data_IF_527245123673
#
_entry.id   IF_527245123673
#
_cell.length_a   1.000
_cell.length_b   1.000
_cell.length_c   1.000
_cell.angle_alpha   90.00
_cell.angle_beta   90.00
_cell.angle_gamma   90.00
#
_symmetry.space_group_name_H-M   'P 1'
#
loop_
_entity.id
_entity.type
_entity.pdbx_description
1 polymer ?
#
# COMPACT_ATOMS: atom_id res chain seq x y z
N UNK A 1 7.77 18.59 10.89
CA UNK A 1 7.32 17.26 10.96
C UNK A 1 7.89 16.84 11.78
N UNK A 2 7.27 15.66 12.62
CA UNK A 2 8.67 14.86 13.69
C UNK A 2 9.15 13.81 12.68
N UNK A 3 10.60 14.15 13.69
CA UNK A 3 11.40 12.85 12.95
C UNK A 3 11.41 12.06 13.23
N UNK A 4 10.88 11.37 11.87
CA UNK A 4 10.93 9.52 11.98
C UNK A 4 12.28 9.11 12.38
N UNK A 5 11.65 8.20 13.10
CA UNK A 5 13.67 7.45 13.49
C UNK A 5 14.06 6.63 12.42
N UNK A 6 15.41 6.97 11.73
CA UNK A 6 15.57 5.99 10.93
C UNK A 6 15.62 4.27 11.17
N UNK A 7 15.44 3.61 10.09
CA UNK A 7 16.35 2.17 11.08
C UNK A 7 17.42 2.19 11.13
N UNK A 8 18.00 1.31 12.25
CA UNK A 8 19.12 0.91 12.77
C UNK A 8 19.83 0.14 11.36
N UNK A 9 21.31 -0.12 11.39
CA UNK A 9 21.65 -0.41 10.28
C UNK A 9 21.97 -1.82 10.06
N UNK A 10 21.22 -2.62 11.37
CA UNK A 10 20.61 -3.96 11.67
C UNK A 10 19.45 -4.34 11.23
N UNK A 11 18.48 -3.10 11.78
CA UNK A 11 16.67 -3.44 10.99
C UNK A 11 17.19 -3.20 9.51
N UNK A 12 17.93 -2.90 8.47
CA UNK A 12 18.13 -2.16 7.28
C UNK A 12 18.12 -3.54 6.20
N UNK A 13 20.10 -4.20 7.13
CA UNK A 13 19.92 -5.11 6.79
C UNK A 13 19.06 -6.40 6.94
N UNK A 14 17.85 -6.74 7.77
CA UNK A 14 17.07 -7.93 7.93
C UNK A 14 16.23 -7.48 7.08
N UNK A 15 15.55 -6.15 6.71
CA UNK A 15 14.79 -5.55 6.12
C UNK A 15 15.18 -6.43 4.17
N UNK A 16 16.61 -5.83 3.80
CA UNK A 16 17.30 -6.02 2.55
C UNK A 16 16.95 -7.88 2.75
N UNK A 17 17.32 -8.74 3.89
CA UNK A 17 17.14 -10.21 3.74
C UNK A 17 15.65 -10.89 3.12
N UNK A 18 14.53 -10.50 4.20
CA UNK A 18 13.47 -10.35 4.20
C UNK A 18 12.85 -9.97 2.84
N UNK A 19 13.77 -8.92 2.35
CA UNK A 19 12.64 -8.44 0.72
C UNK A 19 13.10 -9.07 -0.62
N UNK A 20 14.52 -9.89 -0.42
CA UNK A 20 15.37 -10.72 -1.32
C UNK A 20 14.76 -12.17 -1.07
N UNK A 21 14.26 -12.76 -0.12
CA UNK A 21 13.99 -14.18 -0.31
C UNK A 21 12.46 -14.05 -0.28
N UNK A 22 11.88 -12.98 -0.46
CA UNK A 22 10.12 -12.82 -0.69
C UNK A 22 10.47 -12.49 -2.43
N UNK A 23 11.88 -12.17 -2.76
CA UNK A 23 11.91 -11.84 -4.12
C UNK A 23 11.53 -13.23 -5.15
N UNK A 24 13.27 -13.51 -4.49
CA UNK A 24 12.89 -15.34 -4.53
C UNK A 24 12.11 -16.25 -4.66
N UNK A 25 11.06 -15.84 -3.86
CA UNK A 25 10.00 -16.88 -3.76
C UNK A 25 8.72 -16.81 -4.34
N UNK A 26 8.93 -15.40 -4.95
CA UNK A 26 7.49 -15.04 -5.83
C UNK A 26 8.48 -14.32 -6.80
N UNK A 27 9.22 -14.96 -7.75
CA UNK A 27 9.43 -14.92 -8.96
C UNK A 27 8.19 -14.71 -10.14
N UNK A 28 7.25 -15.54 -10.03
CA UNK A 28 6.16 -15.07 -10.61
C UNK A 28 5.58 -13.59 -10.80
N UNK A 29 5.90 -12.63 -9.66
CA UNK A 29 5.37 -11.29 -9.73
C UNK A 29 6.23 -10.81 -10.94
N UNK A 30 7.51 -11.18 -10.97
CA UNK A 30 9.14 -10.02 -11.38
C UNK A 30 9.41 -10.34 -12.47
N UNK A 31 8.85 -10.84 -13.37
CA UNK A 31 8.96 -11.53 -14.76
C UNK A 31 10.20 -10.74 -15.43
N UNK A 32 11.48 -10.97 -15.29
CA UNK A 32 12.77 -9.82 -15.98
C UNK A 32 13.36 -9.12 -15.16
N UNK A 33 13.02 -9.15 -13.80
CA UNK A 33 13.64 -8.03 -13.09
C UNK A 33 14.95 -8.82 -12.59
N UNK A 34 16.23 -7.83 -12.16
CA UNK A 34 17.42 -8.29 -11.17
C UNK A 34 17.38 -8.36 -9.82
N UNK A 35 17.21 -8.77 -8.85
CA UNK A 35 17.14 -8.34 -7.86
C UNK A 35 18.17 -7.60 -7.14
N UNK A 36 19.78 -7.63 -7.85
CA UNK A 36 20.50 -6.75 -7.67
C UNK A 36 20.46 -5.56 -8.50
N UNK A 37 20.04 -5.48 -9.22
CA UNK A 37 19.71 -3.94 -9.12
C UNK A 37 18.65 -3.28 -8.46
N UNK A 38 17.70 -4.04 -7.94
CA UNK A 38 16.89 -3.37 -7.18
C UNK A 38 17.33 -2.96 -5.44
N UNK A 39 17.81 -4.10 -5.08
CA UNK A 39 18.90 -3.79 -3.92
C UNK A 39 20.22 -2.56 -4.01
N UNK A 40 20.80 -2.27 -5.33
CA UNK A 40 21.83 -1.49 -5.96
C UNK A 40 20.75 0.07 -5.16
N UNK A 41 19.53 -0.02 -6.09
CA UNK A 41 18.84 1.38 -5.95
C UNK A 41 17.75 1.22 -4.03
N UNK A 42 17.60 0.47 -3.82
CA UNK A 42 17.23 0.47 -2.27
C UNK A 42 18.30 1.02 -1.53
N UNK A 43 19.44 0.58 -1.28
CA UNK A 43 20.83 1.16 -0.73
C UNK A 43 20.84 2.66 -1.17
N UNK A 44 20.52 2.83 -2.22
CA UNK A 44 21.10 4.13 -2.59
C UNK A 44 20.20 5.14 -2.42
N UNK A 45 19.16 5.06 -1.86
CA UNK A 45 17.69 5.48 -1.57
C UNK A 45 17.16 5.54 -0.34
N UNK A 46 18.01 6.21 0.90
CA UNK A 46 17.77 5.67 2.74
C UNK A 46 16.46 6.26 2.57
N UNK A 47 15.49 7.23 2.49
CA UNK A 47 14.14 7.32 2.62
C UNK A 47 13.28 6.38 2.16
N UNK A 48 13.42 5.83 0.87
CA UNK A 48 12.57 5.19 0.46
C UNK A 48 12.68 3.51 1.19
N UNK A 49 14.02 3.01 1.94
CA UNK A 49 14.20 1.89 2.91
C UNK A 49 13.22 2.03 3.66
N UNK A 50 13.00 4.07 4.61
CA UNK A 50 12.65 3.67 5.60
C UNK A 50 11.09 3.51 5.08
N UNK A 51 10.18 4.11 3.91
CA UNK A 51 8.93 3.54 3.45
C UNK A 51 8.78 2.17 3.52
N UNK A 52 9.39 1.60 2.72
CA UNK A 52 9.31 0.03 3.09
C UNK A 52 9.88 -0.81 4.17
N UNK A 53 10.11 -0.21 4.99
CA UNK A 53 10.52 -0.64 6.64
C UNK A 53 9.16 -0.35 7.35
N UNK A 54 8.13 0.27 7.21
CA UNK A 54 7.31 0.86 7.50
C UNK A 54 5.98 -0.17 6.97
N UNK A 55 6.13 -0.44 5.69
CA UNK A 55 4.98 -1.07 4.88
C UNK A 55 4.95 -2.43 5.37
N UNK A 56 6.42 -2.81 5.89
CA UNK A 56 6.53 -4.64 6.19
C UNK A 56 6.54 -4.45 7.62
N UNK A 57 6.44 -3.46 8.65
CA UNK A 57 6.45 -3.43 10.07
C UNK A 57 5.01 -3.25 10.55
N UNK A 58 4.15 -3.01 9.51
CA UNK A 58 2.82 -2.83 9.73
C UNK A 58 1.95 -4.26 8.76
N UNK A 59 2.95 -4.59 8.55
CA UNK A 59 2.15 -6.41 7.68
C UNK A 59 1.87 -6.31 6.72
N UNK A 60 2.19 -5.18 5.83
CA UNK A 60 2.15 -5.03 4.09
C UNK A 60 2.89 -6.31 3.20
N UNK A 61 3.80 -6.46 3.81
CA UNK A 61 4.81 -7.49 3.09
C UNK A 61 4.72 -7.10 1.59
N UNK A 62 5.67 -5.83 1.69
CA UNK A 62 5.98 -5.42 0.43
C UNK A 62 7.14 -5.91 -0.39
N UNK A 63 6.64 -6.01 -2.24
CA UNK A 63 7.09 -6.53 -2.75
C UNK A 63 7.29 -5.65 -4.23
N UNK A 64 8.43 -5.89 -4.91
CA UNK A 64 8.10 -5.46 -6.30
C UNK A 64 6.87 -6.13 -6.93
N UNK A 65 6.35 -5.25 -7.91
CA UNK A 65 5.46 -5.82 -8.88
C UNK A 65 5.67 -5.23 -10.24
N UNK A 66 6.39 -4.28 -10.56
CA UNK A 66 6.90 -3.56 -11.89
C UNK A 66 8.09 -3.09 -11.90
N UNK A 67 8.44 -2.51 -13.26
CA UNK A 67 9.44 -1.39 -13.67
C UNK A 67 8.97 -0.69 -14.41
N UNK A 68 8.91 0.47 -14.34
CA UNK A 68 8.90 1.88 -15.36
C UNK A 68 10.13 1.95 -16.22
N UNK A 69 9.69 1.35 -17.31
CA UNK A 69 10.83 1.50 -18.40
C UNK A 69 11.81 2.48 -18.41
N UNK A 70 10.45 3.75 -18.64
CA UNK A 70 10.92 5.02 -19.28
C UNK A 70 11.05 5.78 -17.98
N UNK A 71 11.29 5.92 -16.65
CA UNK A 71 11.57 6.45 -15.58
C UNK A 71 12.70 5.63 -15.12
N UNK A 72 12.86 4.36 -14.74
CA UNK A 72 13.81 3.34 -14.32
C UNK A 72 13.42 3.03 -12.94
N UNK A 73 11.73 3.64 -12.74
CA UNK A 73 11.78 3.45 -11.39
C UNK A 73 11.03 1.68 -10.72
N UNK A 74 11.26 0.97 -9.80
CA UNK A 74 10.50 0.13 -9.09
C UNK A 74 8.87 0.25 -8.39
N UNK A 75 8.29 -0.58 -9.14
CA UNK A 75 6.87 -0.19 -8.41
C UNK A 75 7.18 -1.37 -7.02
N UNK A 76 7.09 -0.78 -5.95
CA UNK A 76 6.33 -1.47 -4.39
C UNK A 76 5.25 -1.59 -3.86
N UNK A 77 4.40 -2.55 -4.09
CA UNK A 77 3.06 -3.10 -3.61
C UNK A 77 2.97 -3.81 -1.94
N UNK A 78 1.64 -3.18 -1.50
CA UNK A 78 1.89 -4.10 -0.39
C UNK A 78 1.08 -6.15 -1.19
N UNK A 79 1.69 -6.92 -0.54
CA UNK A 79 1.83 -8.00 -1.18
C UNK A 79 1.17 -9.40 -0.14
N UNK A 80 1.02 -8.95 1.05
CA UNK A 80 -0.16 -9.35 1.98
C UNK A 80 -1.59 -10.23 1.19
N UNK A 81 -1.90 -11.04 1.75
CA UNK A 81 -2.76 -11.88 0.89
C UNK A 81 -3.95 -10.72 1.38
N UNK A 82 -4.11 -10.51 2.64
CA UNK A 82 -5.58 -9.46 3.28
C UNK A 82 -4.81 -7.72 3.46
N UNK A 83 -5.81 -6.79 2.75
CA UNK A 83 -4.79 -5.46 3.76
C UNK A 83 -4.74 -5.80 5.01
N UNK A 84 -3.44 -4.71 4.83
CA UNK A 84 -2.52 -5.56 6.77
C UNK A 84 -3.92 -5.02 7.65
N UNK A 85 -3.68 -5.83 8.91
CA UNK A 85 -4.36 -5.61 10.01
C UNK A 85 -4.42 -4.12 10.70
N UNK A 86 -2.74 -3.77 11.16
CA UNK A 86 -2.54 -2.48 10.87
C UNK A 86 -3.09 -0.98 10.70
N UNK A 87 -3.71 -1.65 9.46
CA UNK A 87 -3.81 -0.23 8.38
C UNK A 87 -5.28 -0.04 7.97
N UNK A 88 -6.33 -1.31 8.86
CA UNK A 88 -7.55 -1.24 8.95
C UNK A 88 -8.25 -0.55 9.59
N UNK A 89 -9.64 0.01 9.33
CA UNK A 89 -10.82 0.40 10.47
C UNK A 89 -10.30 2.11 10.53
N UNK A 90 -9.83 2.45 9.46
CA UNK A 90 -9.72 3.98 8.64
C UNK A 90 -10.64 4.26 7.72
N UNK A 91 -11.47 5.44 8.11
CA UNK A 91 -11.98 6.20 6.78
C UNK A 91 -11.36 6.95 6.08
N UNK A 92 -11.34 7.30 4.60
CA UNK A 92 -10.76 7.76 3.23
C UNK A 92 -10.05 9.08 3.78
N UNK A 93 -9.88 9.84 4.01
CA UNK A 93 -9.45 10.63 4.31
C UNK A 93 -9.44 12.10 5.90
N UNK A 94 -8.57 12.88 5.97
CA UNK A 94 -8.16 13.64 7.17
C UNK A 94 -9.73 14.68 7.16
N UNK A 95 -10.25 15.06 5.97
CA UNK A 95 -11.52 15.63 5.84
C UNK A 95 -12.71 15.22 6.42
N UNK A 96 -12.46 13.29 6.11
CA UNK A 96 -13.74 12.51 6.75
C UNK A 96 -13.55 12.43 7.86
N UNK A 97 -12.33 12.48 8.51
CA UNK A 97 -12.60 11.98 9.98
C UNK A 97 -13.10 13.10 10.52
N UNK A 98 -12.32 14.34 10.34
CA UNK A 98 -12.78 15.51 10.75
C UNK A 98 -14.24 15.87 10.60
N UNK A 99 -14.76 15.29 10.06
CA UNK A 99 -16.58 15.65 9.68
C UNK A 99 -17.61 14.69 10.73
N UNK A 100 -16.99 13.70 10.99
CA UNK A 100 -17.26 12.87 12.38
C UNK A 100 -17.37 13.36 13.27
N UNK A 101 -18.43 13.20 14.03
CA UNK A 101 -18.94 13.64 15.74
C UNK A 101 -18.56 12.43 16.25
N UNK A 102 -19.25 10.83 16.34
CA UNK A 102 -19.13 10.30 17.14
C UNK A 102 -18.10 9.10 16.47
N UNK A 103 -17.81 8.12 16.60
CA UNK A 103 -17.26 7.20 16.65
C UNK A 103 -16.18 7.51 15.71
N UNK A 104 -15.08 8.44 16.01
CA UNK A 104 -14.18 8.91 14.81
C UNK A 104 -12.98 7.05 15.14
N UNK A 105 -12.96 6.68 13.61
CA UNK A 105 -11.81 5.81 13.28
C UNK A 105 -10.31 6.41 14.07
N UNK A 106 -9.46 5.45 14.65
CA UNK A 106 -8.09 6.10 15.10
C UNK A 106 -7.33 7.31 13.96
N UNK A 107 -7.37 7.38 12.92
CA UNK A 107 -6.97 7.65 11.51
C UNK A 107 -7.90 7.89 10.35
N UNK A 108 -7.12 8.87 9.26
CA UNK A 108 -7.71 7.97 8.18
C UNK A 108 -6.47 6.96 7.02
N UNK A 109 -7.02 6.86 6.08
CA UNK A 109 -6.01 5.81 5.10
C UNK A 109 -5.04 6.68 4.06
N UNK A 110 -5.58 7.81 3.54
CA UNK A 110 -4.89 8.66 3.25
C UNK A 110 -3.54 9.49 3.94
N UNK A 111 -3.90 9.86 4.93
CA UNK A 111 -2.91 10.27 6.00
C UNK A 111 -1.92 9.05 6.77
N UNK A 112 -2.47 8.32 6.79
CA UNK A 112 -1.88 7.14 7.04
C UNK A 112 -0.69 6.50 6.70
N UNK A 113 -0.97 6.05 5.02
CA UNK A 113 -0.04 6.73 3.62
C UNK A 113 0.82 7.34 3.79
N UNK A 114 0.58 8.52 3.89
CA UNK A 114 1.49 9.79 3.88
C UNK A 114 2.34 9.86 5.12
N UNK A 115 1.78 9.58 6.00
CA UNK A 115 2.88 9.23 7.26
C UNK A 115 3.70 8.22 7.30
N UNK A 116 3.58 7.47 6.05
CA UNK A 116 4.51 6.37 5.75
C UNK A 116 5.48 6.69 4.59
N UNK A 117 5.06 8.18 3.81
CA UNK A 117 6.31 8.22 2.82
C UNK A 117 5.08 7.62 1.32
N UNK A 118 4.38 6.88 2.00
CA UNK A 118 3.73 6.28 0.68
C UNK A 118 2.12 6.32 -0.27
N UNK A 119 2.13 6.35 -0.96
CA UNK A 119 0.46 6.45 -1.61
C UNK A 119 -0.65 5.42 -1.43
N UNK A 120 -1.78 5.37 -1.71
CA UNK A 120 -2.72 4.53 -1.62
C UNK A 120 -2.62 3.60 -3.01
N UNK A 121 -2.89 2.46 -3.29
CA UNK A 121 -3.18 1.94 -5.05
C UNK A 121 -4.42 3.09 -5.53
N UNK A 122 -4.19 3.05 -7.10
CA UNK A 122 -5.47 3.61 -7.50
C UNK A 122 -6.26 2.83 -7.90
N UNK A 123 -7.22 2.88 -8.90
CA UNK A 123 -8.11 2.15 -9.22
C UNK A 123 -7.35 1.21 -10.13
N UNK A 124 -7.25 1.67 -11.19
CA UNK A 124 -6.02 1.18 -12.49
C UNK A 124 -5.08 0.26 -11.77
N UNK A 125 -4.41 0.83 -10.67
CA UNK A 125 -3.11 0.07 -10.24
C UNK A 125 -3.61 -0.86 -9.32
N UNK A 126 -4.71 -1.05 -9.05
CA UNK A 126 -5.31 -2.12 -8.13
C UNK A 126 -5.97 -3.58 -9.14
N UNK A 127 -6.93 -3.07 -10.36
CA UNK A 127 -7.09 -4.19 -10.98
C UNK A 127 -5.63 -4.87 -11.64
N UNK A 128 -4.72 -3.98 -11.82
CA UNK A 128 -3.08 -4.73 -12.03
C UNK A 128 -2.70 -5.59 -11.13
N UNK A 129 -2.93 -5.53 -9.99
CA UNK A 129 -2.24 -5.91 -8.77
C UNK A 129 -2.79 -7.38 -8.58
N UNK A 130 -4.54 -7.18 -8.80
CA UNK A 130 -5.01 -8.34 -9.16
C UNK A 130 -4.87 -9.42 -9.56
N UNK A 131 -4.15 -8.98 -10.65
CA UNK A 131 -3.63 -10.26 -12.06
C UNK A 131 -2.26 -11.24 -11.28
N UNK A 132 -1.60 -10.80 -10.30
CA UNK A 132 -0.61 -11.34 -9.41
C UNK A 132 -0.76 -12.17 -8.65
N UNK A 133 -1.97 -12.52 -8.52
CA UNK A 133 -2.80 -13.27 -7.63
C UNK A 133 -4.19 -12.53 -6.93
N UNK A 134 -4.92 -14.03 -6.08
CA UNK A 134 -5.66 -13.69 -5.70
C UNK A 134 -6.01 -12.70 -3.90
N UNK A 135 -5.78 -11.31 -4.27
CA UNK A 135 -5.56 -10.30 -2.84
C UNK A 135 -7.40 -9.46 -2.27
N UNK A 136 -7.34 -9.28 -1.42
CA UNK A 136 -8.60 -9.14 -0.35
C UNK A 136 -9.36 -10.05 -0.82
N UNK A 137 -9.65 -11.00 -0.49
CA UNK A 137 -10.74 -12.12 -0.58
C UNK A 137 -11.35 -12.05 0.61
N UNK A 138 -10.92 -11.42 1.37
CA UNK A 138 -11.93 -11.21 2.80
C UNK A 138 -11.82 -9.58 3.64
N UNK A 139 -10.93 -9.07 2.83
CA UNK A 139 -11.25 -7.58 3.26
C UNK A 139 -11.12 -6.77 1.81
N UNK A 140 -11.34 -5.34 2.13
CA UNK A 140 -11.38 -4.34 0.99
C UNK A 140 -10.07 -3.13 1.38
N UNK A 141 -9.69 -2.47 0.09
CA UNK A 141 -9.15 -1.99 0.20
C UNK A 141 -9.79 -0.53 -0.29
N UNK A 142 -9.52 0.58 0.51
CA UNK A 142 -9.73 1.96 0.24
C UNK A 142 -8.45 2.43 -1.42
N UNK A 143 -8.84 2.92 -2.17
CA UNK A 143 -8.42 3.17 -3.35
C UNK A 143 -8.22 4.77 -3.58
N UNK A 144 -7.12 5.55 -4.39
CA UNK A 144 -6.69 6.71 -4.85
C UNK A 144 -8.54 7.27 -5.24
N UNK A 145 -9.13 7.74 -4.95
CA UNK A 145 -10.77 8.38 -4.85
C UNK A 145 -10.33 9.61 -5.86
N UNK A 146 -10.88 9.47 -7.27
CA UNK A 146 -11.38 10.36 -8.22
C UNK A 146 -11.35 12.17 -7.62
N UNK A 147 -10.83 13.29 -7.69
CA UNK A 147 -11.41 14.27 -7.32
C UNK A 147 -12.61 14.56 -7.18
N UNK A 148 -13.42 14.36 -8.38
CA UNK A 148 -14.97 14.44 -8.41
C UNK A 148 -15.87 13.66 -7.52
N UNK A 149 -15.72 12.25 -7.54
CA UNK A 149 -16.15 11.99 -6.98
C UNK A 149 -15.95 12.65 -5.00
N UNK A 150 -14.43 12.60 -4.76
CA UNK A 150 -14.54 12.80 -3.20
C UNK A 150 -15.25 14.34 -3.01
N UNK A 151 -15.50 15.48 -3.72
CA UNK A 151 -16.19 16.64 -4.59
C UNK A 151 -17.35 16.37 -3.74
N UNK A 152 -17.97 15.16 -4.24
CA UNK A 152 -19.72 15.06 -3.69
C UNK A 152 -19.55 14.23 -2.24
N UNK A 153 -18.45 13.53 -1.79
CA UNK A 153 -18.49 13.15 -0.43
C UNK A 153 -18.70 11.29 -0.37
N UNK A 154 -18.07 11.21 -1.32
CA UNK A 154 -17.67 9.64 -1.88
C UNK A 154 -16.42 9.43 -1.90
N UNK A 155 -16.31 8.30 -1.23
CA UNK A 155 -14.78 7.51 -1.65
C UNK A 155 -15.05 5.72 -2.44
N UNK A 156 -13.85 5.90 -3.29
CA UNK A 156 -13.88 4.07 -3.97
C UNK A 156 -12.99 3.16 -3.37
N UNK A 157 -13.27 1.71 -2.88
CA UNK A 157 -12.61 0.96 -2.74
C UNK A 157 -12.63 -0.59 -3.61
N UNK A 158 -12.44 -1.64 -3.56
CA UNK A 158 -11.81 -2.72 -3.81
C UNK A 158 -11.52 -3.87 -3.64
N UNK A 159 -12.75 -4.96 -3.79
CA UNK A 159 -12.21 -6.16 -3.18
C UNK A 159 -12.34 -7.19 -4.04
N UNK A 160 -12.00 -8.55 -4.09
CA UNK A 160 -11.61 -9.72 -4.68
C UNK A 160 -12.71 -10.78 -4.62
N UNK A 161 -14.01 -10.96 -4.93
CA UNK A 161 -15.26 -12.13 -5.10
C UNK A 161 -15.67 -12.88 -5.84
N UNK A 162 -15.67 -14.05 -6.02
CA UNK A 162 -16.04 -14.78 -7.57
C UNK A 162 -15.56 -14.79 -8.49
N UNK A 163 -14.34 -14.73 -7.97
CA UNK A 163 -12.85 -15.01 -8.91
C UNK A 163 -12.87 -13.30 -10.02
N UNK A 164 -13.59 -12.82 -9.45
CA UNK A 164 -13.99 -11.34 -9.95
C UNK A 164 -13.50 -10.16 -8.80
N UNK A 165 -12.57 -8.94 -9.70
CA UNK A 165 -12.53 -7.55 -8.69
C UNK A 165 -13.40 -6.86 -8.85
N UNK A 166 -14.24 -6.71 -7.75
CA UNK A 166 -15.00 -5.61 -7.85
C UNK A 166 -14.59 -4.26 -7.73
N UNK A 167 -15.07 -3.08 -7.68
CA UNK A 167 -15.05 -1.55 -6.91
C UNK A 167 -15.74 -1.00 -7.07
N UNK A 168 -16.30 -0.56 -5.81
CA UNK A 168 -17.30 -0.06 -5.12
C UNK A 168 -16.85 1.88 -4.86
N UNK A 169 -18.67 2.54 -3.91
CA UNK A 169 -17.89 2.99 -3.58
C UNK A 169 -18.96 3.53 -1.91
N UNK A 170 -18.66 4.21 -1.37
CA UNK A 170 -18.89 4.89 0.24
C UNK A 170 -19.19 6.40 0.74
N UNK A 171 -19.66 6.84 1.30
CA UNK A 171 -18.89 8.03 2.12
C UNK A 171 -17.94 7.81 2.35
N UNK A 172 -16.65 9.02 2.13
CA UNK A 172 -15.35 8.90 2.44
C UNK A 172 -15.75 8.44 4.31
N UNK A 173 -16.13 9.04 4.91
CA UNK A 173 -16.41 9.09 6.04
C UNK A 173 -16.39 7.74 6.95
N UNK A 174 -17.04 6.80 6.14
CA UNK A 174 -17.24 5.82 6.58
C UNK A 174 -15.96 4.53 6.79
N UNK A 175 -15.99 3.44 8.13
CA UNK A 175 -15.06 2.56 7.84
C UNK A 175 -15.45 1.15 8.62
N UNK A 176 -14.84 0.47 8.30
CA UNK A 176 -15.19 -1.29 8.67
C UNK A 176 -14.02 -1.72 8.91
N UNK A 177 -14.34 -2.57 9.62
CA UNK A 177 -12.80 -3.61 10.73
C UNK A 177 -12.13 -4.16 9.28
N UNK A 178 -12.93 -4.60 8.33
CA UNK A 178 -12.01 -5.40 7.11
C UNK A 178 -11.83 -4.63 5.89
N UNK A 179 -11.84 -3.05 6.14
CA UNK A 179 -11.28 -2.18 5.27
C UNK A 179 -9.91 -1.71 5.46
N UNK A 180 -9.43 -1.88 4.66
CA UNK A 180 -7.81 -0.84 5.01
C UNK A 180 -6.96 -0.07 3.52
N UNK A 181 -5.97 -0.41 3.63
CA UNK A 181 -5.70 0.02 2.51
C UNK A 181 -4.22 -0.68 1.30
N UNK A 182 -4.22 -0.47 0.52
CA UNK A 182 -2.58 -1.26 0.26
C UNK A 182 -1.83 0.08 -0.32
N UNK A 183 -0.64 -0.37 0.44
CA UNK A 183 0.63 0.72 -0.11
C UNK A 183 1.23 0.36 -1.49
N UNK A 184 1.42 1.75 -2.06
CA UNK A 184 2.21 1.91 -3.51
C UNK A 184 3.25 2.78 -2.95
N UNK A 185 4.79 2.80 -3.42
CA UNK A 185 5.70 3.44 -3.12
C UNK A 185 6.36 2.81 -4.63
N UNK A 186 7.07 4.24 -5.14
CA UNK A 186 7.85 3.83 -5.97
C UNK A 186 9.66 4.18 -5.99
N UNK A 187 10.23 3.47 -6.00
CA UNK A 187 11.81 3.22 -6.18
C UNK A 187 12.37 3.96 -7.04
#
# INVERSE_FOLDING_TARGET
MAKHKDPSFQQKEELINVLKTRFEENMNRHKGLDWTKIRDKLEANPGKIWSIYEMERTGGQPDVVDQKKDTDEYLFYDCSIESPTGRRSLCYDQDALESRKQNKPKNSAVKTAASMGIEILTEQQYLEFQKLGNFDTKTSSWLKTPSDIRKLGGAIFGDFRYNQVFIYHNGAESYYAARGFRASLKL
#
